data_IF_437688688336
#
_entry.id   IF_437688688336
#
_cell.length_a   1.000
_cell.length_b   1.000
_cell.length_c   1.000
_cell.angle_alpha   90.00
_cell.angle_beta   90.00
_cell.angle_gamma   90.00
#
_symmetry.space_group_name_H-M   'P 1'
#
loop_
_entity.id
_entity.type
_entity.pdbx_description
1 polymer ?
#
# COMPACT_ATOMS: atom_id res chain seq x y z
N UNK A 1 8.51 6.93 -16.85
CA UNK A 1 8.68 6.61 -15.62
C UNK A 1 7.64 6.43 -14.58
N UNK A 2 7.60 5.11 -14.45
CA UNK A 2 6.70 4.98 -13.11
C UNK A 2 6.78 4.79 -12.07
N UNK A 3 5.55 4.92 -11.15
CA UNK A 3 5.64 4.79 -9.77
C UNK A 3 5.10 3.99 -9.17
N UNK A 4 5.81 3.48 -7.84
CA UNK A 4 4.48 2.62 -7.07
C UNK A 4 3.09 3.28 -6.43
N UNK A 5 2.58 2.40 -6.17
CA UNK A 5 1.44 2.66 -5.60
C UNK A 5 0.95 3.35 -4.34
N UNK A 6 2.27 3.59 -3.87
CA UNK A 6 2.42 4.27 -2.49
C UNK A 6 2.61 5.63 -2.57
N UNK A 7 3.91 5.91 -3.43
CA UNK A 7 4.34 7.20 -3.88
C UNK A 7 2.69 7.97 -4.52
N UNK A 8 2.32 7.12 -5.48
CA UNK A 8 1.03 7.59 -6.03
C UNK A 8 0.14 7.97 -5.16
N UNK A 9 -0.24 7.41 -4.18
CA UNK A 9 -0.95 7.71 -3.16
C UNK A 9 -0.67 9.24 -2.12
N UNK A 10 0.86 8.88 -1.72
CA UNK A 10 1.63 10.18 -1.12
C UNK A 10 1.33 11.38 -1.71
N UNK A 11 1.49 10.82 -3.60
CA UNK A 11 1.51 12.48 -4.33
C UNK A 11 -0.03 13.10 -4.07
N UNK A 12 -1.09 12.16 -4.17
CA UNK A 12 -2.65 12.50 -4.47
C UNK A 12 -2.76 13.37 -2.99
N UNK A 13 -1.94 12.98 -1.87
CA UNK A 13 -2.67 13.00 -0.81
C UNK A 13 -2.32 14.09 -0.54
N UNK A 14 -0.98 14.88 -0.56
CA UNK A 14 -0.10 16.13 -1.18
C UNK A 14 -1.31 16.81 -1.51
N UNK A 15 -2.04 16.68 -2.81
CA UNK A 15 -2.94 18.15 -3.53
C UNK A 15 -4.47 17.68 -2.93
N UNK A 16 -4.10 17.23 -1.51
CA UNK A 16 -5.96 17.23 -1.01
C UNK A 16 -6.81 15.99 -1.93
N UNK A 17 -6.24 15.00 -2.20
CA UNK A 17 -7.57 14.32 -3.13
C UNK A 17 -7.02 13.07 -2.12
N UNK A 18 -8.13 12.64 -1.83
CA UNK A 18 -8.33 11.07 -0.78
C UNK A 18 -8.36 9.86 -1.35
N UNK A 19 -7.25 9.53 -0.48
CA UNK A 19 -6.65 8.12 -0.92
C UNK A 19 -6.93 6.87 0.42
N UNK A 20 -6.99 5.51 0.77
CA UNK A 20 -7.34 4.75 1.89
C UNK A 20 -5.88 4.93 2.37
N UNK A 21 -5.90 4.87 3.52
CA UNK A 21 -4.39 5.33 4.47
C UNK A 21 -3.14 3.85 4.26
N UNK A 22 -2.35 4.03 4.31
CA UNK A 22 -1.22 2.66 4.24
C UNK A 22 0.14 3.11 4.64
N UNK A 23 0.76 2.22 4.68
CA UNK A 23 1.56 2.17 5.26
C UNK A 23 2.54 1.21 4.40
N UNK A 24 3.87 1.75 4.11
CA UNK A 24 5.07 0.70 3.83
C UNK A 24 5.67 -0.30 4.21
N UNK A 25 5.68 -1.31 4.42
CA UNK A 25 6.59 -2.63 5.19
C UNK A 25 7.67 -2.62 3.93
N UNK A 26 9.07 -3.14 4.25
CA UNK A 26 9.95 -3.96 3.54
C UNK A 26 10.25 -5.22 4.53
N UNK A 27 9.78 -5.59 4.92
CA UNK A 27 9.89 -6.77 6.13
C UNK A 27 8.11 -7.35 6.60
N UNK A 28 8.67 -8.59 7.32
CA UNK A 28 7.44 -9.20 7.66
C UNK A 28 7.03 -8.54 8.75
N UNK A 29 7.85 -7.99 9.75
CA UNK A 29 7.40 -7.73 11.19
C UNK A 29 7.21 -6.51 11.00
N UNK A 30 7.65 -5.25 10.02
CA UNK A 30 6.84 -3.87 9.59
C UNK A 30 5.68 -4.07 8.90
N UNK A 31 5.32 -4.97 8.53
CA UNK A 31 4.15 -5.33 7.93
C UNK A 31 3.28 -5.99 8.92
N UNK A 32 3.33 -6.55 10.02
CA UNK A 32 2.91 -7.17 10.83
C UNK A 32 2.06 -5.67 11.96
N UNK A 33 3.71 -4.69 12.33
CA UNK A 33 3.29 -3.69 13.28
C UNK A 33 2.50 -2.42 12.34
N UNK A 34 2.52 -2.58 10.45
CA UNK A 34 1.66 -1.44 10.11
C UNK A 34 0.05 -1.99 10.39
N UNK A 35 -0.44 -3.35 10.02
CA UNK A 35 -1.45 -3.66 10.17
C UNK A 35 -2.01 -3.11 11.09
N UNK A 36 -1.27 -3.25 12.77
CA UNK A 36 -1.59 -3.12 13.97
C UNK A 36 -1.89 -1.56 14.23
N UNK A 37 -0.74 -0.27 13.51
CA UNK A 37 -1.22 0.92 13.47
C UNK A 37 -2.39 1.79 12.53
N UNK A 38 -2.36 0.79 11.62
CA UNK A 38 -3.49 1.10 10.56
C UNK A 38 -5.19 1.04 11.57
N UNK A 39 -5.14 0.13 12.49
CA UNK A 39 -5.69 -0.41 13.77
C UNK A 39 -7.74 -0.24 13.08
N UNK A 40 -7.49 -1.07 12.03
CA UNK A 40 -8.70 -1.71 11.08
C UNK A 40 -9.11 -3.30 10.92
N UNK A 41 -10.39 -3.86 11.01
CA UNK A 41 -10.54 -4.67 11.16
C UNK A 41 -10.05 -5.75 9.80
N UNK A 42 -9.62 -4.94 8.92
CA UNK A 42 -9.23 -5.84 8.02
C UNK A 42 -8.55 -4.87 6.88
N UNK A 43 -7.32 -5.46 7.06
CA UNK A 43 -6.31 -4.64 6.13
C UNK A 43 -5.76 -5.42 4.65
N UNK A 44 -5.06 -4.90 3.47
CA UNK A 44 -4.91 -5.29 2.35
C UNK A 44 -3.19 -5.33 2.54
N UNK A 45 -2.69 -6.17 1.94
CA UNK A 45 -1.13 -6.30 1.63
C UNK A 45 -1.19 -6.65 0.20
N UNK A 46 -0.21 -5.67 -0.61
CA UNK A 46 -0.40 -5.46 -1.32
C UNK A 46 1.08 -5.70 -2.25
N UNK A 47 1.82 -6.06 -2.83
CA UNK A 47 3.18 -5.94 -3.53
C UNK A 47 3.41 -4.95 -4.35
N UNK A 48 4.18 -4.12 -4.19
CA UNK A 48 4.49 -3.23 -4.48
C UNK A 48 5.97 -2.86 -6.02
N UNK A 49 5.12 -3.08 -7.28
CA UNK A 49 5.68 -3.34 -8.34
C UNK A 49 5.19 -2.44 -9.61
N UNK A 50 5.61 -2.50 -10.35
CA UNK A 50 5.96 -1.13 -11.50
C UNK A 50 4.84 -2.52 -12.94
N UNK A 51 4.00 -3.16 -12.12
CA UNK A 51 2.93 -3.88 -13.09
C UNK A 51 1.67 -3.84 -12.12
N UNK A 52 0.55 -3.60 -13.29
CA UNK A 52 -0.94 -4.59 -12.64
C UNK A 52 -1.35 -5.85 -12.75
N UNK A 53 -2.68 -6.16 -12.57
CA UNK A 53 -3.03 -7.63 -12.60
C UNK A 53 -2.26 -8.37 -11.39
N UNK A 54 -1.97 -8.25 -10.54
CA UNK A 54 -1.18 -8.17 -8.90
C UNK A 54 -2.39 -9.28 -8.31
N UNK A 55 -3.80 -8.75 -7.88
CA UNK A 55 -4.54 -9.79 -7.39
C UNK A 55 -4.82 -11.17 -8.38
N UNK A 56 -4.76 -11.22 -9.67
CA UNK A 56 -4.88 -12.34 -10.08
C UNK A 56 -3.22 -13.08 -9.82
N UNK A 57 -2.56 -12.22 -9.76
CA UNK A 57 -1.09 -13.13 -8.89
C UNK A 57 -0.67 -13.22 -7.97
N UNK A 58 -1.88 -13.11 -7.07
CA UNK A 58 -1.71 -13.17 -5.67
C UNK A 58 -0.63 -12.49 -4.97
N UNK A 59 -0.45 -11.27 -5.70
CA UNK A 59 -0.02 -10.54 -5.00
C UNK A 59 -0.72 -9.25 -4.29
N UNK A 60 -1.89 -9.48 -4.40
CA UNK A 60 -2.78 -8.70 -3.46
C UNK A 60 -3.99 -9.29 -2.72
#
# INVERSE_FOLDING_TARGET
MKIHEYQGKELLEQYGVPVPKSIVAKTPEEAEQAAKDLGTDLTVVKAQIHAGGRGKGGGV
#
